data_IF_016304723304
#
_entry.id   IF_016304723304
#
_cell.length_a   1.000
_cell.length_b   1.000
_cell.length_c   1.000
_cell.angle_alpha   90.00
_cell.angle_beta   90.00
_cell.angle_gamma   90.00
#
_symmetry.space_group_name_H-M   'P 1'
#
loop_
_entity.id
_entity.type
_entity.pdbx_description
1 polymer ?
#
# COMPACT_ATOMS: atom_id res chain seq x y z
N UNK A 1 12.32 -2.02 1.08
CA UNK A 1 11.36 -3.57 0.23
C UNK A 1 10.45 -3.97 0.92
N UNK A 2 10.73 -4.69 2.27
CA UNK A 2 9.77 -5.31 3.27
C UNK A 2 8.17 -4.97 3.74
N UNK A 3 8.49 -3.56 3.36
CA UNK A 3 7.02 -2.65 3.66
C UNK A 3 6.18 -3.01 2.60
N UNK A 4 6.39 -3.00 1.03
CA UNK A 4 5.71 -2.81 -0.15
C UNK A 4 5.52 -4.42 -0.28
N UNK A 5 5.77 -5.42 0.84
CA UNK A 5 5.59 -6.36 0.45
C UNK A 5 4.70 -7.12 1.29
N UNK A 6 4.69 -6.33 2.64
CA UNK A 6 3.94 -6.28 3.75
C UNK A 6 2.35 -6.14 3.22
N UNK A 7 2.61 -4.77 2.82
CA UNK A 7 1.06 -3.92 1.68
C UNK A 7 0.44 -4.83 0.60
N UNK A 8 1.61 -5.19 0.51
CA UNK A 8 1.22 -6.23 -0.99
C UNK A 8 0.32 -7.53 -1.16
N UNK A 9 0.77 -8.65 0.23
CA UNK A 9 0.22 -9.12 0.78
C UNK A 9 -1.28 -9.50 1.53
N UNK A 10 -1.70 -7.97 2.24
CA UNK A 10 -2.79 -7.34 3.02
C UNK A 10 -3.73 -7.22 1.91
N UNK A 11 -3.24 -6.89 0.80
CA UNK A 11 -3.98 -6.30 -0.41
C UNK A 11 -4.60 -7.85 -1.21
N UNK A 12 -3.65 -8.74 -1.51
CA UNK A 12 -3.41 -9.55 -2.25
C UNK A 12 -5.06 -10.64 -2.11
N UNK A 13 -5.37 -10.81 -0.88
CA UNK A 13 -6.55 -11.54 -0.47
C UNK A 13 -8.28 -11.13 -0.47
N UNK A 14 -8.00 -10.05 -1.21
CA UNK A 14 -9.49 -9.72 -1.58
C UNK A 14 -10.55 -9.30 -0.46
N UNK A 15 -9.47 -8.70 0.61
CA UNK A 15 -10.15 -8.26 1.66
C UNK A 15 -11.11 -7.12 1.14
N UNK A 16 -11.96 -7.20 1.94
CA UNK A 16 -13.25 -5.74 2.27
C UNK A 16 -12.83 -5.03 3.11
N UNK A 17 -12.02 -5.09 3.97
CA UNK A 17 -11.63 -3.86 4.87
C UNK A 17 -10.09 -3.93 5.26
N UNK A 18 -9.02 -3.34 4.92
CA UNK A 18 -7.38 -3.64 5.30
C UNK A 18 -7.34 -1.92 5.93
N UNK A 19 -6.84 -2.65 7.36
CA UNK A 19 -6.03 -1.60 8.20
C UNK A 19 -4.72 -1.46 7.74
N UNK A 20 -4.25 -0.38 7.93
CA UNK A 20 -2.74 -0.05 7.11
C UNK A 20 -2.06 1.01 9.00
N UNK A 21 -1.07 0.22 9.34
CA UNK A 21 -0.74 1.27 10.41
C UNK A 21 0.67 1.94 9.91
N UNK A 22 0.92 3.18 9.71
CA UNK A 22 2.09 3.47 9.70
C UNK A 22 2.91 3.09 8.19
N UNK A 23 2.26 2.96 7.11
CA UNK A 23 2.75 2.05 6.25
C UNK A 23 4.19 2.51 5.44
N UNK A 24 4.46 3.78 5.57
CA UNK A 24 5.75 4.75 4.83
C UNK A 24 6.55 5.02 5.61
N UNK A 25 6.34 4.65 7.07
CA UNK A 25 7.22 4.83 7.71
C UNK A 25 9.08 4.68 7.96
N UNK A 26 9.45 5.00 7.67
CA UNK A 26 11.00 4.59 7.45
C UNK A 26 11.18 4.61 6.15
N UNK A 27 10.08 4.64 5.40
CA UNK A 27 10.69 5.02 3.74
C UNK A 27 11.15 5.96 3.31
N UNK A 28 12.22 5.68 2.20
CA UNK A 28 12.48 7.08 1.37
C UNK A 28 11.25 7.68 0.49
N UNK A 29 11.60 9.05 0.53
CA UNK A 29 10.27 9.68 0.18
C UNK A 29 9.93 9.37 -1.50
N UNK A 30 10.92 9.18 -1.98
CA UNK A 30 10.76 8.39 -3.28
C UNK A 30 10.33 6.91 -3.38
N UNK A 31 10.61 6.23 -2.89
CA UNK A 31 10.06 5.23 -2.48
C UNK A 31 8.31 5.15 -2.13
N UNK A 32 8.31 5.99 -0.85
CA UNK A 32 7.13 6.31 -0.80
C UNK A 32 5.24 6.05 -1.56
N UNK A 33 6.40 7.39 -2.86
CA UNK A 33 5.22 7.73 -3.99
C UNK A 33 4.91 6.05 -4.42
N UNK A 34 5.58 5.09 -4.47
CA UNK A 34 5.54 3.47 -5.24
C UNK A 34 4.05 3.41 -4.07
N UNK A 35 4.35 3.05 -2.38
CA UNK A 35 3.11 2.83 -2.11
C UNK A 35 2.02 3.41 -2.19
N UNK A 36 2.08 4.77 -2.09
CA UNK A 36 0.85 5.40 -2.61
C UNK A 36 0.03 5.12 -3.79
N UNK A 37 0.85 4.60 -4.92
CA UNK A 37 0.41 4.00 -6.25
C UNK A 37 -0.46 3.11 -5.67
N UNK A 38 0.49 2.21 -5.28
CA UNK A 38 -0.25 0.75 -4.90
C UNK A 38 -1.79 0.99 -3.93
N UNK A 39 -2.10 1.56 -2.91
CA UNK A 39 -2.73 1.45 -2.23
C UNK A 39 -4.05 2.51 -3.14
N UNK A 40 -3.51 3.16 -3.79
CA UNK A 40 -4.83 4.01 -4.89
C UNK A 40 -4.71 2.93 -5.64
N UNK A 41 -4.22 2.11 -6.38
CA UNK A 41 -4.82 1.28 -7.64
C UNK A 41 -5.61 0.10 -6.82
N UNK A 42 -5.62 -0.18 -5.10
CA UNK A 42 -6.25 -1.46 -4.92
C UNK A 42 -7.47 -0.90 -4.16
N UNK A 43 -7.61 1.03 -4.15
CA UNK A 43 -8.64 1.06 -3.21
C UNK A 43 -10.26 0.79 -3.42
N UNK A 44 -10.35 0.33 -4.71
CA UNK A 44 -11.49 0.33 -5.52
C UNK A 44 -12.31 -1.15 -5.00
N UNK A 45 -13.82 -1.09 -4.35
CA UNK A 45 -14.55 -1.61 -3.68
C UNK A 45 -14.25 -2.59 -2.81
N UNK A 46 -13.04 -1.50 -2.22
CA UNK A 46 -12.61 -2.11 -0.48
C UNK A 46 -12.91 -0.73 0.67
N UNK A 47 -12.52 -0.99 1.80
CA UNK A 47 -12.40 -0.39 2.84
C UNK A 47 -11.31 -0.09 3.69
N UNK A 48 -10.44 1.09 3.17
CA UNK A 48 -9.01 1.33 3.81
C UNK A 48 -8.97 2.22 4.73
N UNK A 49 -8.60 1.49 5.64
CA UNK A 49 -8.34 2.23 7.13
C UNK A 49 -6.69 2.85 7.27
N UNK A 50 -6.16 4.01 7.54
CA UNK A 50 -4.83 3.95 7.22
C UNK A 50 -4.81 5.24 8.33
N UNK A 51 -3.25 4.90 9.40
CA UNK A 51 -2.43 6.05 10.70
C UNK A 51 -1.45 6.51 9.50
N UNK A 52 -1.43 7.75 9.71
CA UNK A 52 -0.18 8.40 9.19
C UNK A 52 -0.15 9.74 10.77
N UNK A 53 1.09 9.70 10.30
CA UNK A 53 1.53 11.02 10.55
C UNK A 53 2.48 12.10 9.67
N UNK A 54 2.38 11.39 8.39
CA UNK A 54 2.65 12.52 7.32
C UNK A 54 1.25 13.24 6.97
N UNK A 55 0.97 14.19 7.05
CA UNK A 55 0.01 14.87 6.26
C UNK A 55 0.10 15.11 4.59
N UNK A 56 0.91 14.90 4.12
CA UNK A 56 1.09 14.75 2.81
C UNK A 56 -0.13 13.06 2.26
N UNK A 57 0.57 12.34 3.02
CA UNK A 57 0.16 11.36 2.90
C UNK A 57 -1.54 11.47 3.09
N UNK A 58 -1.91 11.18 4.27
CA UNK A 58 -3.52 11.84 4.15
C UNK A 58 -3.99 12.58 3.38
N UNK A 59 -3.48 13.56 3.11
CA UNK A 59 -4.26 14.26 1.81
C UNK A 59 -4.28 13.62 0.59
N UNK A 60 -3.18 13.00 -0.21
CA UNK A 60 -3.30 12.46 -0.92
C UNK A 60 -4.25 11.05 -1.38
N UNK A 61 -4.18 10.17 -0.12
CA UNK A 61 -4.68 8.56 -0.21
C UNK A 61 -6.12 8.80 0.36
N UNK A 62 -6.44 9.52 1.59
CA UNK A 62 -7.68 9.49 2.32
C UNK A 62 -9.10 10.60 1.12
N UNK A 63 -10.64 9.49 1.74
CA UNK A 63 -11.35 10.55 1.48
C UNK A 63 -12.05 11.37 2.30
N UNK A 64 -11.60 10.91 3.61
CA UNK A 64 -11.75 11.79 4.63
C UNK A 64 -10.74 11.75 5.42
N UNK A 65 -9.65 12.63 6.68
CA UNK A 65 -9.34 12.22 7.61
C UNK A 65 -9.88 12.76 8.74
N UNK A 66 -9.35 11.90 9.68
CA UNK A 66 -9.67 11.83 11.14
C UNK A 66 -8.65 12.64 11.77
N UNK A 67 -8.43 13.62 12.82
CA UNK A 67 -7.65 14.05 13.70
C UNK A 67 -7.89 13.35 15.48
N UNK A 68 -6.61 12.44 15.73
CA UNK A 68 -6.49 11.94 17.13
C UNK A 68 -6.40 12.56 18.25
N UNK A 69 -6.38 13.35 19.09
CA UNK A 69 -5.77 14.11 20.38
C UNK A 69 -5.96 13.88 21.85
N UNK A 70 -5.19 13.27 22.23
CA UNK A 70 -5.19 12.97 23.97
C UNK A 70 -6.25 11.87 23.94
N UNK A 71 -6.01 10.59 22.52
CA UNK A 71 -7.05 9.49 23.21
C UNK A 71 -8.48 9.84 22.21
N UNK A 72 -9.14 11.43 21.63
CA UNK A 72 -10.80 11.77 21.46
C UNK A 72 -9.80 12.04 20.22
N UNK A 73 -11.61 11.74 19.31
CA UNK A 73 -10.93 12.63 17.76
C UNK A 73 -11.53 13.82 18.12
N UNK A 74 -10.60 14.92 17.47
CA UNK A 74 -10.37 16.12 17.64
C UNK A 74 -11.66 16.68 16.40
N UNK A 75 -11.16 16.19 15.33
CA UNK A 75 -12.29 16.71 14.09
C UNK A 75 -12.17 15.70 13.12
N UNK A 76 -12.61 15.68 12.63
CA UNK A 76 -13.17 14.56 10.87
C UNK A 76 -13.30 15.05 9.69
N UNK A 77 -13.33 15.01 8.43
CA UNK A 77 -14.06 15.97 7.51
C UNK A 77 -12.84 15.37 6.17
N UNK A 78 -13.21 15.66 5.02
CA UNK A 78 -12.71 15.88 3.47
C UNK A 78 -11.32 16.63 3.79
N UNK A 79 -10.56 16.09 2.99
CA UNK A 79 -9.36 17.11 3.44
C UNK A 79 -9.44 18.87 3.51
N UNK A 80 -10.20 18.90 2.16
CA UNK A 80 -10.91 20.18 1.36
C UNK A 80 -11.83 21.26 2.76
N UNK A 81 -12.66 20.07 3.09
CA UNK A 81 -13.24 20.70 4.05
C UNK A 81 -12.70 21.74 5.60
N UNK A 82 -11.17 20.56 5.54
CA UNK A 82 -10.57 20.55 7.13
C UNK A 82 -9.68 21.72 6.91
N UNK A 83 -9.15 22.07 5.87
CA UNK A 83 -8.67 22.96 5.31
C UNK A 83 -9.56 24.72 4.99
N UNK A 84 -10.52 24.26 4.95
CA UNK A 84 -11.70 25.29 4.48
C UNK A 84 -11.71 26.00 5.84
N UNK A 85 -11.60 25.00 6.94
CA UNK A 85 -12.33 25.43 8.17
C UNK A 85 -11.09 25.51 9.45
N UNK A 86 -10.12 24.97 9.30
CA UNK A 86 -8.88 25.19 9.84
C UNK A 86 -7.46 25.78 9.64
N UNK A 87 -7.89 25.93 8.31
CA UNK A 87 -6.18 26.45 7.64
C UNK A 87 -6.22 28.02 7.27
N UNK A 88 -5.12 28.63 7.55
CA UNK A 88 -4.56 29.60 7.97
C UNK A 88 -4.67 30.68 6.40
N UNK A 89 -6.13 30.83 5.98
CA UNK A 89 -5.99 31.54 4.95
C UNK A 89 -4.99 30.49 3.65
N UNK A 90 -5.10 31.10 2.53
CA UNK A 90 -4.49 30.94 1.24
C UNK A 90 -2.95 30.84 1.09
N UNK A 91 -2.06 29.76 0.93
CA UNK A 91 -0.88 30.11 0.27
C UNK A 91 -0.33 29.89 -1.06
N UNK A 92 -0.62 30.80 -1.82
CA UNK A 92 0.23 31.05 -3.26
C UNK A 92 1.60 30.64 -3.64
N UNK A 93 1.44 29.67 -4.28
CA UNK A 93 2.99 29.40 -4.61
C UNK A 93 3.44 29.69 -6.03
N UNK A 94 3.68 30.69 -5.93
CA UNK A 94 4.22 31.19 -8.05
C UNK A 94 5.73 30.71 -8.52
N UNK A 95 5.33 29.58 -9.73
CA UNK A 95 6.62 28.77 -10.09
C UNK A 95 6.68 29.79 -11.20
N UNK A 96 8.00 30.56 -11.61
CA UNK A 96 8.30 31.93 -12.50
C UNK A 96 8.85 31.18 -13.85
N UNK A 97 8.48 29.36 -13.60
CA UNK A 97 9.44 28.64 -14.94
C UNK A 97 8.55 28.88 -16.23
N UNK A 98 7.28 29.18 -15.96
CA UNK A 98 6.60 28.80 -17.17
C UNK A 98 7.10 30.65 -17.95
N UNK A 99 6.52 31.58 -16.82
CA UNK A 99 6.81 33.00 -17.28
C UNK A 99 8.01 33.25 -17.51
N UNK A 100 9.43 32.47 -17.03
CA UNK A 100 10.61 33.16 -17.63
C UNK A 100 10.79 32.59 -18.83
N UNK A 101 10.74 30.86 -19.62
CA UNK A 101 10.15 30.25 -20.45
C UNK A 101 9.73 31.23 -21.71
N UNK A 102 8.75 31.52 -21.56
CA UNK A 102 7.86 32.45 -22.46
C UNK A 102 8.82 33.65 -22.57
N UNK A 103 9.14 34.31 -21.64
CA UNK A 103 9.98 36.03 -22.10
C UNK A 103 11.29 35.47 -22.43
N UNK A 104 12.05 34.47 -22.59
CA UNK A 104 13.04 34.07 -23.22
C UNK A 104 12.59 33.36 -24.06
N UNK A 105 11.58 32.91 -25.02
CA UNK A 105 11.25 32.30 -26.17
C UNK A 105 10.95 33.51 -27.14
N UNK A 106 10.96 34.96 -26.87
CA UNK A 106 11.08 35.87 -27.16
C UNK A 106 12.21 36.76 -28.06
N UNK A 107 13.31 36.42 -26.62
CA UNK A 107 14.46 36.92 -27.03
C UNK A 107 15.39 35.80 -28.21
N UNK A 108 14.38 34.77 -28.13
CA UNK A 108 15.72 33.83 -28.86
C UNK A 108 15.12 33.23 -30.23
N UNK A 109 14.24 34.09 -30.78
CA UNK A 109 13.57 34.28 -32.26
C UNK A 109 13.79 34.89 -33.00
N UNK A 110 14.92 35.69 -32.35
CA UNK A 110 15.60 36.68 -33.84
C UNK A 110 16.97 35.85 -34.29
N UNK A 111 16.79 34.39 -34.03
CA UNK A 111 17.98 33.66 -34.23
C UNK A 111 17.34 32.66 -34.78
N UNK A 112 17.24 32.05 -36.22
CA UNK A 112 17.35 31.28 -36.76
C UNK A 112 16.52 29.64 -36.88
N UNK A 113 15.62 29.38 -36.89
CA UNK A 113 14.94 28.28 -38.26
C UNK A 113 15.43 27.08 -37.56
N UNK A 114 15.16 25.58 -37.59
CA UNK A 114 14.64 24.61 -37.91
C UNK A 114 14.09 23.14 -36.90
N UNK A 115 13.31 22.42 -37.77
CA UNK A 115 13.03 21.63 -37.59
C UNK A 115 12.14 20.87 -36.31
N UNK A 116 10.91 20.39 -36.88
CA UNK A 116 10.05 19.76 -35.87
C UNK A 116 10.46 18.27 -35.27
N UNK A 117 9.69 17.75 -34.59
CA UNK A 117 9.24 16.53 -34.18
C UNK A 117 8.75 16.10 -32.57
N UNK A 118 7.31 15.81 -33.00
CA UNK A 118 6.53 15.72 -32.21
C UNK A 118 6.75 14.26 -31.15
N UNK A 119 6.13 14.67 -29.51
CA UNK A 119 5.50 13.77 -29.03
C UNK A 119 4.54 14.08 -27.43
N UNK A 120 3.03 13.95 -27.83
CA UNK A 120 2.17 14.06 -26.55
C UNK A 120 2.43 13.61 -25.55
N UNK A 121 1.79 14.03 -24.79
CA UNK A 121 1.78 13.18 -23.06
C UNK A 121 0.83 14.11 -22.15
N UNK A 122 -0.24 13.75 -21.54
CA UNK A 122 -1.78 13.75 -21.65
C UNK A 122 -2.46 14.95 -20.78
N UNK A 123 -3.26 15.56 -21.55
CA UNK A 123 -3.61 16.70 -21.32
C UNK A 123 -4.85 16.38 -19.85
N UNK A 124 -4.91 16.68 -18.81
CA UNK A 124 -5.70 16.64 -17.72
C UNK A 124 -6.62 17.58 -17.71
N UNK A 125 -8.35 17.26 -18.37
CA UNK A 125 -9.38 18.17 -18.00
C UNK A 125 -10.21 17.97 -16.68
N UNK A 126 -9.57 18.93 -15.99
CA UNK A 126 -10.63 19.25 -15.28
C UNK A 126 -12.43 19.84 -15.50
N UNK A 127 -12.92 19.09 -15.23
CA UNK A 127 -14.54 19.27 -15.64
C UNK A 127 -15.35 20.13 -14.70
N UNK A 128 -15.51 20.97 -14.71
CA UNK A 128 -16.08 22.11 -13.65
C UNK A 128 -17.68 21.87 -13.83
N UNK A 129 -18.01 20.67 -13.05
CA UNK A 129 -20.00 20.29 -12.67
C UNK A 129 -20.16 20.13 -11.61
N UNK A 130 -20.99 21.73 -10.99
CA UNK A 130 -21.44 22.51 -9.82
C UNK A 130 -22.37 21.64 -10.12
N UNK A 131 -23.18 20.73 -8.97
CA UNK A 131 -24.38 19.86 -8.51
C UNK A 131 -24.56 20.21 -7.12
N UNK A 132 -24.87 20.82 -6.00
CA UNK A 132 -26.00 20.67 -5.18
C UNK A 132 -26.47 19.74 -4.68
N UNK A 133 -26.23 20.10 -2.81
CA UNK A 133 -27.09 19.71 -2.05
C UNK A 133 -27.48 17.95 -2.16
N UNK A 134 -27.24 17.31 -1.22
CA UNK A 134 -28.03 17.07 0.04
C UNK A 134 -27.25 16.49 0.85
N UNK A 135 -27.29 16.92 2.44
CA UNK A 135 -27.17 16.52 3.41
C UNK A 135 -28.03 15.54 4.08
N UNK A 136 -27.23 14.49 5.26
CA UNK A 136 -28.54 13.04 5.50
C UNK A 136 -28.62 12.03 4.50
N UNK A 137 -27.97 11.00 5.22
CA UNK A 137 -28.75 9.62 4.81
C UNK A 137 -27.05 8.64 4.63
N UNK A 138 -25.72 8.68 5.73
CA UNK A 138 -24.41 7.73 5.41
C UNK A 138 -24.80 7.34 7.27
N UNK A 139 -25.45 6.24 7.75
CA UNK A 139 -25.25 5.63 8.79
C UNK A 139 -26.28 4.34 8.65
N UNK A 140 -26.27 3.78 7.38
CA UNK A 140 -27.06 2.10 7.28
C UNK A 140 -26.08 1.42 7.49
N UNK A 141 -25.75 0.33 8.33
CA UNK A 141 -25.17 -0.79 8.39
C UNK A 141 -25.65 -2.32 7.91
N UNK A 142 -25.50 -2.07 6.90
CA UNK A 142 -25.63 -3.46 5.74
C UNK A 142 -25.30 -4.79 5.92
N UNK A 143 -24.82 -5.38 6.78
CA UNK A 143 -24.14 -6.29 7.50
C UNK A 143 -24.51 -8.18 7.70
N UNK A 144 -25.80 -8.15 6.39
CA UNK A 144 -26.39 -9.09 6.43
C UNK A 144 -26.64 -10.31 5.14
N UNK A 145 -25.99 -9.16 3.94
CA UNK A 145 -25.91 -10.78 2.92
C UNK A 145 -24.49 -11.17 2.42
N UNK A 146 -23.53 -11.59 3.42
CA UNK A 146 -22.02 -12.11 3.13
C UNK A 146 -21.96 -13.35 3.55
N UNK A 147 -22.89 -13.98 4.49
CA UNK A 147 -22.59 -15.70 5.45
C UNK A 147 -23.06 -16.45 4.66
N UNK A 148 -23.80 -15.95 3.58
CA UNK A 148 -24.76 -17.06 2.88
C UNK A 148 -23.63 -18.11 1.46
N UNK A 149 -22.11 -17.67 1.35
CA UNK A 149 -21.78 -18.58 0.75
C UNK A 149 -21.76 -20.39 0.92
N UNK A 150 -22.04 -21.24 0.39
CA UNK A 150 -22.72 -22.33 0.48
C UNK A 150 -21.08 -22.84 1.02
N UNK A 151 -21.33 -23.50 1.87
CA UNK A 151 -20.08 -24.30 2.63
C UNK A 151 -19.49 -25.61 1.58
N UNK A 152 -18.79 -25.23 0.95
CA UNK A 152 -17.70 -25.92 0.30
C UNK A 152 -16.67 -27.26 1.45
N UNK A 153 -16.67 -28.50 0.79
CA UNK A 153 -16.32 -29.69 1.51
C UNK A 153 -14.80 -28.92 2.01
N UNK A 154 -15.40 -28.68 3.61
CA UNK A 154 -13.54 -28.40 4.56
C UNK A 154 -12.86 -29.16 4.69
N UNK A 155 -12.71 -30.25 3.87
CA UNK A 155 -11.71 -30.67 3.52
C UNK A 155 -10.74 -31.06 2.59
N UNK A 156 -11.11 -30.48 1.38
CA UNK A 156 -10.47 -29.77 0.32
C UNK A 156 -9.76 -28.61 0.55
N UNK A 157 -10.13 -27.37 1.28
CA UNK A 157 -10.11 -26.35 1.38
C UNK A 157 -8.94 -26.70 2.55
N UNK A 158 -9.15 -27.44 3.39
CA UNK A 158 -7.87 -27.51 4.28
C UNK A 158 -6.63 -28.36 4.24
N UNK A 159 -6.49 -29.48 2.72
CA UNK A 159 -5.57 -29.92 2.15
C UNK A 159 -5.15 -28.71 1.20
N UNK A 160 -5.89 -27.95 0.61
CA UNK A 160 -5.31 -26.68 -0.42
C UNK A 160 -4.62 -25.71 0.77
N UNK A 161 -5.10 -25.98 2.02
CA UNK A 161 -4.02 -24.84 3.32
C UNK A 161 -3.08 -25.39 3.77
N UNK A 162 -2.99 -26.94 3.65
CA UNK A 162 -1.96 -27.55 4.59
C UNK A 162 -1.06 -27.25 3.13
N UNK A 163 -0.87 -28.03 2.02
CA UNK A 163 -0.24 -27.94 0.89
C UNK A 163 0.58 -26.77 1.00
N UNK A 164 -0.32 -25.45 0.91
CA UNK A 164 0.36 -24.40 0.61
C UNK A 164 1.35 -23.97 1.85
N UNK A 165 1.06 -24.32 3.30
CA UNK A 165 1.58 -24.26 3.84
C UNK A 165 2.97 -25.27 4.18
N UNK A 166 3.00 -26.58 3.99
CA UNK A 166 3.74 -27.20 2.98
C UNK A 166 5.29 -26.28 2.37
N UNK A 167 4.69 -26.31 1.38
CA UNK A 167 5.12 -25.69 0.10
C UNK A 167 6.13 -23.99 0.90
N UNK A 168 5.63 -23.48 1.09
CA UNK A 168 5.69 -22.30 1.89
C UNK A 168 6.95 -22.93 3.16
N UNK A 169 7.14 -23.93 3.87
CA UNK A 169 7.71 -24.18 4.99
C UNK A 169 8.88 -24.78 4.37
N UNK A 170 8.81 -25.54 3.52
CA UNK A 170 9.71 -26.70 2.61
C UNK A 170 10.58 -25.45 1.82
N UNK A 171 10.12 -24.65 1.27
CA UNK A 171 11.04 -23.49 0.26
C UNK A 171 11.56 -22.70 1.23
N UNK A 172 11.15 -22.42 2.81
CA UNK A 172 11.84 -21.85 3.70
C UNK A 172 13.06 -22.56 3.87
N UNK A 173 12.44 -23.81 4.06
CA UNK A 173 13.84 -24.91 4.71
C UNK A 173 14.87 -24.78 4.09
N UNK A 174 14.80 -24.99 2.69
CA UNK A 174 15.57 -25.58 1.85
C UNK A 174 16.39 -24.31 1.38
N UNK A 175 16.18 -23.08 1.85
CA UNK A 175 16.97 -21.89 1.77
C UNK A 175 17.90 -21.40 2.99
N UNK A 176 17.50 -22.25 4.14
CA UNK A 176 18.29 -21.77 5.32
C UNK A 176 18.70 -23.23 5.73
N UNK A 177 19.49 -24.10 4.49
CA UNK A 177 20.10 -25.46 4.61
C UNK A 177 21.33 -25.50 5.38
N UNK A 178 21.61 -24.37 5.94
CA UNK A 178 22.72 -24.27 7.02
C UNK A 178 22.31 -24.63 8.30
N UNK A 179 21.01 -23.99 8.96
CA UNK A 179 20.21 -24.60 10.04
C UNK A 179 19.48 -25.55 9.85
N UNK A 180 19.16 -26.33 8.85
CA UNK A 180 18.69 -27.72 8.74
C UNK A 180 19.78 -28.36 8.97
N UNK A 181 20.90 -28.42 8.32
CA UNK A 181 22.17 -29.09 8.39
C UNK A 181 22.19 -29.38 10.19
N UNK A 182 22.68 -28.24 10.78
CA UNK A 182 22.78 -28.75 11.87
C UNK A 182 21.69 -28.35 13.33
N UNK A 183 20.50 -28.64 12.77
CA UNK A 183 19.44 -28.94 13.79
C UNK A 183 18.91 -30.51 13.14
N UNK A 184 18.72 -30.87 12.18
CA UNK A 184 18.47 -31.83 11.78
C UNK A 184 19.31 -33.15 11.38
N UNK A 185 20.22 -32.67 10.27
CA UNK A 185 21.46 -34.07 10.07
C UNK A 185 22.14 -33.84 10.68
N UNK A 186 22.62 -32.67 11.62
CA UNK A 186 23.54 -33.31 12.70
C UNK A 186 23.55 -34.17 14.21
N UNK A 187 22.12 -34.33 14.26
CA UNK A 187 22.00 -34.99 15.82
C UNK A 187 21.77 -36.30 15.07
N UNK A 188 21.13 -36.61 13.69
CA UNK A 188 20.58 -38.01 13.27
C UNK A 188 22.21 -38.82 13.22
N UNK A 189 22.62 -37.68 12.43
CA UNK A 189 24.04 -38.49 11.89
C UNK A 189 24.94 -38.77 13.00
N UNK A 190 25.03 -37.86 14.34
CA UNK A 190 25.82 -38.20 15.50
C UNK A 190 25.10 -39.52 16.44
N UNK A 191 23.70 -39.66 16.15
CA UNK A 191 22.83 -40.77 16.99
C UNK A 191 23.68 -42.07 16.26
N UNK A 192 23.51 -42.22 14.63
CA UNK A 192 23.82 -43.50 13.93
C UNK A 192 25.00 -43.69 14.10
N UNK A 193 26.21 -42.51 14.21
CA UNK A 193 27.27 -42.70 14.39
C UNK A 193 28.04 -43.18 15.84
N UNK A 194 27.24 -43.06 16.97
CA UNK A 194 27.22 -43.22 18.38
C UNK A 194 26.46 -44.87 18.32
N UNK A 195 25.46 -45.31 17.76
CA UNK A 195 24.68 -46.45 17.42
C UNK A 195 25.67 -47.30 16.60
N UNK A 196 26.07 -47.01 15.88
CA UNK A 196 26.63 -47.97 14.59
C UNK A 196 28.30 -48.28 15.05
N UNK A 197 28.94 -47.28 15.51
CA UNK A 197 30.13 -47.71 16.75
C UNK A 197 29.98 -48.72 17.81
N UNK A 198 29.01 -48.49 18.34
CA UNK A 198 28.43 -49.53 19.72
C UNK A 198 28.66 -50.71 19.27
N UNK A 199 27.95 -51.14 17.79
CA UNK A 199 27.65 -52.73 17.31
C UNK A 199 28.90 -53.29 16.70
N UNK A 200 30.02 -52.18 17.01
CA UNK A 200 30.98 -53.36 16.14
C UNK A 200 32.15 -53.30 17.50
N UNK A 201 31.95 -52.89 18.62
CA UNK A 201 32.50 -53.05 19.75
C UNK A 201 32.38 -54.67 20.37
N UNK A 202 31.58 -55.45 20.03
CA UNK A 202 31.50 -56.67 20.58
C UNK A 202 31.69 -57.74 19.21
#
# INVERSE_FOLDING_TARGET
MKRKLSISIALLGGSKVVILDEPTTGVDPCSRRGIWEIISKNRKGRTIILSTHHLDEAEVLSDRIAFLEHGGLKCCGSPFYLKETYGSGYHLTLTKEKVFLNLTKDVAKDEQTDAELSQEGPSFNVDNDGLSMNSKNVFEPDDQVLINMGKPNNLSLLLRKATALFIKRFHHTRRDVKGFIAQVILPVLFVTAAMGLGTLRT
#
